data_IF_001387166061
#
_entry.id   IF_001387166061
#
_cell.length_a   1.000
_cell.length_b   1.000
_cell.length_c   1.000
_cell.angle_alpha   90.00
_cell.angle_beta   90.00
_cell.angle_gamma   90.00
#
_symmetry.space_group_name_H-M   'P 1'
#
loop_
_entity.id
_entity.type
_entity.pdbx_description
1 polymer ?
#
# COMPACT_ATOMS: atom_id res chain seq x y z
N UNK A 1 2.86 13.75 5.34
CA UNK A 1 2.80 12.31 5.13
C UNK A 1 2.52 12.17 6.57
N UNK A 2 3.42 11.98 7.79
CA UNK A 2 3.14 11.90 9.55
C UNK A 2 1.71 12.39 9.67
N UNK A 3 1.56 13.29 9.65
CA UNK A 3 -0.15 14.19 10.22
C UNK A 3 -0.90 13.68 9.40
N UNK A 4 -1.15 13.47 8.06
CA UNK A 4 -1.94 12.67 7.30
C UNK A 4 -2.22 11.27 8.02
N UNK A 5 -1.50 10.34 8.21
CA UNK A 5 -1.83 8.94 8.84
C UNK A 5 -1.77 8.98 10.44
N UNK A 6 -1.82 10.08 10.80
CA UNK A 6 -1.90 10.38 12.52
C UNK A 6 -3.61 10.92 12.54
N UNK A 7 -3.99 11.89 11.72
CA UNK A 7 -5.50 11.73 11.36
C UNK A 7 -6.73 10.65 10.82
N UNK A 8 -5.64 9.23 10.60
CA UNK A 8 -6.12 9.13 10.06
C UNK A 8 -6.33 7.19 11.23
N UNK A 9 -5.48 7.68 11.76
CA UNK A 9 -5.01 6.87 13.01
C UNK A 9 -4.23 5.60 12.21
N UNK A 10 -3.33 5.60 11.53
CA UNK A 10 -2.76 4.95 10.59
C UNK A 10 -1.05 5.11 10.91
N UNK A 11 -0.56 3.56 11.79
CA UNK A 11 0.31 3.47 11.99
C UNK A 11 1.74 3.64 11.09
N UNK A 12 2.72 4.23 10.95
CA UNK A 12 3.43 4.21 10.05
C UNK A 12 5.08 3.87 10.84
N UNK A 13 5.90 2.60 10.15
CA UNK A 13 7.04 2.84 10.17
C UNK A 13 7.94 2.92 9.11
N UNK A 14 9.07 3.54 9.43
CA UNK A 14 10.26 3.85 8.47
C UNK A 14 11.12 1.87 8.59
N UNK A 15 11.07 2.02 6.85
CA UNK A 15 11.79 0.92 6.90
C UNK A 15 13.07 0.55 6.35
N UNK A 16 13.31 -0.32 5.28
CA UNK A 16 14.35 -0.54 4.45
C UNK A 16 15.59 0.37 4.55
N UNK A 17 16.34 0.88 3.66
CA UNK A 17 17.93 1.54 3.76
C UNK A 17 17.73 2.86 4.56
N UNK A 18 16.49 3.73 5.10
CA UNK A 18 16.68 4.45 5.91
C UNK A 18 16.16 4.33 7.41
N UNK A 19 15.84 3.03 7.34
CA UNK A 19 15.52 3.03 8.89
C UNK A 19 16.97 2.03 9.07
N UNK A 20 17.93 1.51 8.60
CA UNK A 20 19.01 1.13 8.46
C UNK A 20 20.24 1.95 8.80
N UNK A 21 20.08 3.15 8.19
CA UNK A 21 21.22 4.41 8.05
C UNK A 21 20.72 5.39 9.83
N UNK A 22 19.62 5.12 9.80
CA UNK A 22 18.85 5.92 10.89
C UNK A 22 19.84 5.31 12.06
N UNK A 23 20.26 3.79 12.35
CA UNK A 23 20.48 3.15 13.80
C UNK A 23 21.82 3.55 12.90
N UNK A 24 22.39 3.03 12.31
CA UNK A 24 23.96 3.22 11.78
C UNK A 24 24.69 3.71 11.82
N UNK A 25 24.61 5.09 11.67
CA UNK A 25 24.58 6.32 11.34
C UNK A 25 24.33 7.55 12.44
N UNK A 26 23.10 7.27 12.42
CA UNK A 26 23.13 8.25 14.07
C UNK A 26 23.57 7.86 15.46
N UNK A 27 23.05 6.42 15.81
CA UNK A 27 23.52 6.12 16.75
C UNK A 27 24.98 5.44 16.80
N UNK A 28 25.45 4.60 15.31
CA UNK A 28 26.87 4.43 15.93
C UNK A 28 27.76 5.05 14.83
N UNK A 29 27.45 5.88 14.13
CA UNK A 29 28.65 7.01 13.89
C UNK A 29 29.06 6.19 12.45
N UNK A 30 28.45 5.83 11.79
CA UNK A 30 29.01 4.86 10.23
C UNK A 30 28.72 5.80 9.12
N UNK A 31 29.06 5.66 8.48
CA UNK A 31 29.53 6.62 7.53
C UNK A 31 28.48 6.02 6.42
N UNK A 32 27.54 6.98 5.48
CA UNK A 32 26.36 6.97 4.71
C UNK A 32 27.11 6.60 3.52
N UNK A 33 26.03 5.52 2.61
CA UNK A 33 26.71 5.69 0.97
C UNK A 33 25.38 4.95 0.62
N UNK A 34 24.39 6.05 0.28
CA UNK A 34 22.95 5.71 -0.51
C UNK A 34 23.07 5.75 -2.37
N UNK A 35 22.57 4.89 -2.71
CA UNK A 35 22.14 5.04 -4.12
C UNK A 35 21.37 5.63 -4.44
N UNK A 36 20.36 5.32 -3.42
CA UNK A 36 19.01 5.27 -3.64
C UNK A 36 18.04 6.88 -2.52
N UNK A 37 17.47 7.74 -3.41
CA UNK A 37 16.58 8.33 -2.18
C UNK A 37 15.63 8.37 -2.03
N UNK A 38 14.89 7.56 -2.47
CA UNK A 38 13.43 6.58 -1.85
C UNK A 38 13.26 6.24 -0.43
N UNK A 39 11.99 7.05 -0.11
CA UNK A 39 11.63 6.51 1.99
C UNK A 39 10.62 5.57 1.44
N UNK A 40 11.49 3.92 2.22
CA UNK A 40 9.82 3.19 2.12
C UNK A 40 9.50 3.16 3.82
N UNK A 41 8.35 2.88 3.99
CA UNK A 41 6.94 3.35 4.51
C UNK A 41 6.29 2.04 4.87
N UNK A 42 6.25 1.04 6.10
CA UNK A 42 5.32 0.03 6.35
C UNK A 42 4.01 0.77 7.06
N UNK A 43 3.15 0.40 6.19
CA UNK A 43 1.66 1.68 7.03
C UNK A 43 1.06 -0.03 7.30
N UNK A 44 0.06 0.47 8.71
CA UNK A 44 -0.40 -1.00 9.10
C UNK A 44 -1.58 -0.88 8.30
N UNK A 45 -2.44 -1.35 8.03
CA UNK A 45 -3.89 -0.92 7.71
C UNK A 45 -4.68 -2.43 7.69
N UNK A 46 -5.90 -1.99 8.20
CA UNK A 46 -6.88 -3.46 8.39
C UNK A 46 -7.11 -3.95 6.81
N UNK A 47 -7.43 -2.89 5.75
CA UNK A 47 -7.80 -3.31 4.43
C UNK A 47 -7.45 -2.56 3.29
N UNK A 48 -7.70 -2.98 2.30
CA UNK A 48 -7.31 -2.17 1.06
C UNK A 48 -8.43 -0.73 0.97
N UNK A 49 -9.17 -0.51 1.23
CA UNK A 49 -10.16 1.05 1.62
C UNK A 49 -8.96 1.69 2.58
N UNK A 50 -8.60 1.46 3.63
CA UNK A 50 -8.14 2.16 4.30
C UNK A 50 -6.41 2.71 3.31
N UNK A 51 -6.18 1.72 2.91
CA UNK A 51 -4.28 2.18 1.99
C UNK A 51 -4.93 3.27 1.48
N UNK A 52 -6.43 3.29 0.52
CA UNK A 52 -6.74 4.08 -0.59
C UNK A 52 -7.15 5.30 -0.01
N UNK A 53 -7.30 5.42 1.04
CA UNK A 53 -8.01 6.67 1.51
C UNK A 53 -6.95 7.52 2.06
N UNK A 54 -5.47 6.78 2.78
CA UNK A 54 -4.25 7.17 2.79
C UNK A 54 -3.73 8.18 1.64
N UNK A 55 -3.82 7.06 1.02
CA UNK A 55 -3.07 7.47 -0.74
C UNK A 55 -3.87 8.40 -1.26
N UNK A 56 -5.11 8.95 -1.25
CA UNK A 56 -6.09 10.05 -1.53
C UNK A 56 -6.07 11.20 -0.63
N UNK A 57 -5.69 11.33 0.67
CA UNK A 57 -5.77 12.41 1.61
C UNK A 57 -3.98 12.71 1.27
N UNK A 58 -2.65 11.90 1.11
CA UNK A 58 -1.53 12.34 0.86
C UNK A 58 -1.29 13.05 -0.81
N UNK A 59 -2.47 12.99 -1.71
CA UNK A 59 -2.42 13.57 -3.16
C UNK A 59 -3.39 14.97 -2.57
N UNK A 60 -4.02 15.24 -1.69
CA UNK A 60 -4.51 16.68 -1.75
C UNK A 60 -3.06 17.64 -0.93
N UNK A 61 -2.53 16.75 -0.12
CA UNK A 61 -0.98 17.83 0.71
C UNK A 61 0.01 18.40 -0.40
N UNK A 62 -0.35 17.12 -1.49
CA UNK A 62 1.25 17.58 -2.42
C UNK A 62 1.94 16.38 -3.22
N UNK A 63 1.77 15.39 -2.77
CA UNK A 63 2.22 13.94 -3.14
C UNK A 63 1.32 14.08 -4.67
N UNK A 64 2.07 13.49 -5.22
CA UNK A 64 1.45 12.71 -6.65
C UNK A 64 1.90 11.61 -7.12
N UNK A 65 0.58 11.09 -7.85
CA UNK A 65 0.84 9.63 -8.19
C UNK A 65 1.46 9.40 -9.20
N UNK A 66 2.27 8.03 -9.38
CA UNK A 66 3.36 7.54 -9.96
C UNK A 66 3.18 5.99 -11.10
N UNK A 67 3.54 5.81 -11.69
CA UNK A 67 3.13 4.18 -12.64
C UNK A 67 3.16 2.97 -11.35
N UNK A 68 3.77 3.30 -10.21
CA UNK A 68 3.84 2.19 -9.41
C UNK A 68 2.95 2.48 -8.46
N UNK A 69 2.10 1.78 -8.43
CA UNK A 69 0.89 2.02 -7.26
C UNK A 69 1.13 2.38 -5.97
N UNK A 70 2.09 1.74 -5.69
CA UNK A 70 2.32 2.21 -3.96
C UNK A 70 3.25 3.02 -3.61
N UNK A 71 3.75 3.52 -4.31
CA UNK A 71 4.94 4.83 -4.68
C UNK A 71 4.10 6.04 -5.55
N UNK A 72 5.09 6.87 -4.27
CA UNK A 72 3.96 8.34 -4.69
C UNK A 72 5.39 9.42 -4.42
N UNK A 73 5.17 10.47 -5.76
CA UNK A 73 6.16 11.39 -5.69
C UNK A 73 5.67 12.15 -4.93
N UNK A 74 6.87 13.20 -4.36
CA UNK A 74 7.22 14.30 -3.44
C UNK A 74 7.28 15.59 -4.00
N UNK A 75 7.03 16.32 -3.43
CA UNK A 75 7.27 17.93 -3.86
C UNK A 75 8.81 18.46 -3.85
N UNK A 76 10.10 17.91 -3.01
CA UNK A 76 11.15 17.97 -2.86
C UNK A 76 11.76 17.26 -4.29
N UNK A 77 11.09 16.29 -5.73
CA UNK A 77 11.61 15.64 -6.67
C UNK A 77 11.81 14.18 -6.24
N UNK A 78 11.72 13.78 -4.50
CA UNK A 78 11.57 12.10 -4.27
C UNK A 78 10.51 11.53 -4.63
N UNK A 79 10.92 9.84 -3.37
CA UNK A 79 9.84 8.94 -4.10
C UNK A 79 9.89 8.64 -2.78
N UNK A 80 8.21 8.20 -2.43
CA UNK A 80 7.99 7.29 -1.24
C UNK A 80 7.26 6.31 -1.07
N UNK A 81 7.72 4.77 -0.87
CA UNK A 81 7.08 3.85 -1.32
C UNK A 81 6.06 3.10 0.07
N UNK A 82 4.90 2.84 -0.22
CA UNK A 82 3.92 2.48 1.05
C UNK A 82 3.81 1.28 0.86
N UNK A 83 3.96 0.45 1.63
CA UNK A 83 4.24 -0.92 2.08
C UNK A 83 3.09 -1.36 2.92
N UNK A 84 1.75 -1.97 2.49
CA UNK A 84 0.88 -2.30 3.10
C UNK A 84 1.13 -3.19 3.83
N UNK A 85 0.65 -3.59 5.19
CA UNK A 85 0.67 -5.02 6.18
C UNK A 85 -0.50 -4.64 7.09
N UNK A 86 -1.10 -5.64 7.19
CA UNK A 86 -2.25 -6.40 7.94
C UNK A 86 -1.61 -6.52 9.41
N UNK A 87 -2.64 -6.72 10.38
CA UNK A 87 -2.20 -7.27 11.58
C UNK A 87 -1.21 -8.86 12.16
N UNK A 88 -0.43 -8.47 12.70
CA UNK A 88 0.29 -9.88 12.88
C UNK A 88 -0.91 -11.16 13.37
N UNK A 89 -0.28 -12.16 12.80
CA UNK A 89 -0.96 -13.12 12.82
C UNK A 89 -0.87 -13.76 14.27
N UNK A 90 -1.33 -14.55 14.88
CA UNK A 90 -1.01 -15.23 16.51
C UNK A 90 0.08 -16.64 15.92
N UNK A 91 0.34 -16.74 14.92
CA UNK A 91 1.01 -17.14 14.20
C UNK A 91 3.00 -17.28 14.04
N UNK A 92 3.01 -15.90 14.39
CA UNK A 92 3.86 -15.04 14.20
C UNK A 92 4.74 -14.92 12.81
N UNK A 93 3.62 -14.74 11.51
CA UNK A 93 3.22 -14.38 10.22
C UNK A 93 2.45 -12.81 10.32
N UNK A 94 3.42 -11.95 9.46
CA UNK A 94 2.72 -10.96 8.98
C UNK A 94 1.65 -11.62 7.95
N UNK A 95 0.26 -10.96 8.33
CA UNK A 95 -0.68 -10.67 7.52
C UNK A 95 -0.55 -10.06 6.47
N UNK A 96 0.08 -10.35 5.16
CA UNK A 96 0.11 -9.34 3.60
C UNK A 96 -1.56 -9.60 3.45
N UNK A 97 -2.10 -8.06 3.21
CA UNK A 97 -2.97 -8.12 3.02
C UNK A 97 -3.11 -8.81 1.60
N UNK A 98 -3.47 -9.80 1.06
CA UNK A 98 -3.63 -10.48 -0.17
C UNK A 98 -4.34 -9.76 -1.06
N UNK A 99 -3.89 -8.93 -2.08
CA UNK A 99 -4.32 -8.90 -3.42
C UNK A 99 -5.34 -9.48 -3.81
N UNK A 100 -6.79 -9.99 -3.53
CA UNK A 100 -7.61 -10.22 -4.48
C UNK A 100 -8.92 -9.56 -4.74
N UNK A 101 -8.74 -8.71 -5.52
CA UNK A 101 -10.13 -8.19 -6.51
C UNK A 101 -10.35 -9.34 -7.25
N UNK A 102 -11.06 -10.59 -6.73
CA UNK A 102 -11.93 -11.70 -7.55
C UNK A 102 -13.59 -10.61 -7.92
N UNK A 103 -12.82 -10.59 -9.30
CA UNK A 103 -13.98 -10.08 -10.41
C UNK A 103 -14.70 -10.99 -10.88
N UNK A 104 -15.81 -11.49 -9.65
CA UNK A 104 -16.81 -12.44 -10.18
C UNK A 104 -17.72 -11.72 -11.29
N UNK A 105 -17.36 -12.22 -12.45
CA UNK A 105 -18.36 -11.81 -13.67
C UNK A 105 -19.79 -12.97 -13.13
N UNK A 106 -20.56 -12.38 -12.94
CA UNK A 106 -21.86 -12.82 -12.63
C UNK A 106 -22.33 -13.20 -14.36
N UNK A 107 -22.48 -14.23 -14.52
CA UNK A 107 -22.70 -14.71 -15.88
C UNK A 107 -24.86 -14.59 -15.42
N UNK A 108 -25.32 -14.10 -16.90
CA UNK A 108 -26.17 -14.06 -17.05
C UNK A 108 -26.65 -14.68 -18.26
N UNK A 109 -26.58 -15.54 -18.23
CA UNK A 109 -27.43 -16.70 -19.59
C UNK A 109 -28.52 -17.48 -18.33
N UNK A 110 -29.62 -16.80 -19.15
CA UNK A 110 -30.83 -17.71 -19.47
C UNK A 110 -31.07 -18.61 -20.44
N UNK A 111 -30.54 -20.11 -19.68
CA UNK A 111 -31.13 -21.15 -20.65
C UNK A 111 -32.72 -21.27 -20.05
N UNK A 112 -33.50 -21.72 -21.64
CA UNK A 112 -34.38 -22.15 -22.02
C UNK A 112 -34.82 -22.61 -23.00
N UNK A 113 -34.60 -24.31 -22.55
CA UNK A 113 -35.13 -25.10 -23.99
C UNK A 113 -36.63 -25.09 -22.58
N UNK A 114 -37.91 -25.97 -23.79
CA UNK A 114 -37.95 -25.53 -24.89
C UNK A 114 -39.59 -26.90 -25.05
N UNK A 115 -39.40 -27.47 -26.22
CA UNK A 115 -40.90 -28.47 -26.58
C UNK A 115 -41.81 -27.53 -27.14
N UNK A 116 -42.56 -27.63 -28.44
CA UNK A 116 -42.52 -28.88 -29.77
C UNK A 116 -43.76 -28.21 -30.03
N UNK A 117 -43.82 -28.77 -31.33
CA UNK A 117 -44.97 -29.52 -32.25
C UNK A 117 -45.63 -28.87 -32.63
N UNK A 118 -45.23 -29.27 -35.05
CA UNK A 118 -46.31 -29.42 -35.76
C UNK A 118 -46.82 -28.64 -36.40
N UNK A 119 -46.82 -28.67 -37.93
CA UNK A 119 -47.46 -28.67 -38.94
C UNK A 119 -46.36 -27.44 -40.35
#
# INVERSE_FOLDING_TARGET
MATTAQHLSIPLFVIGATARDLVLHDYYGASLSRATQDLDFAVQIPDWSAFEALKAELLKTGFSETRTPHRLATTEGGWIDLVPFGPISNDGKAATTAASSKNTKQGSTPLSKGIGANE
#
